data_IF_161012716491
#
_entry.id   IF_161012716491
#
_cell.length_a   1.000
_cell.length_b   1.000
_cell.length_c   1.000
_cell.angle_alpha   90.00
_cell.angle_beta   90.00
_cell.angle_gamma   90.00
#
_symmetry.space_group_name_H-M   'P 1'
#
loop_
_entity.id
_entity.type
_entity.pdbx_description
1 polymer ?
#
# COMPACT_ATOMS: atom_id res chain seq x y z
N UNK A 1 18.72 27.42 -2.04
CA UNK A 1 18.45 26.57 -3.62
C UNK A 1 18.39 25.66 -3.66
N UNK A 2 19.90 25.22 -3.76
CA UNK A 2 19.87 23.09 -3.57
C UNK A 2 19.33 22.12 -2.58
N UNK A 3 19.05 22.88 -1.05
CA UNK A 3 18.49 22.59 -0.04
C UNK A 3 16.88 22.28 -0.04
N UNK A 4 16.50 23.60 -1.04
CA UNK A 4 15.26 24.37 -1.35
C UNK A 4 14.48 23.52 -2.32
N UNK A 5 15.05 22.96 -2.98
CA UNK A 5 14.82 21.93 -4.42
C UNK A 5 14.21 21.10 -3.99
N UNK A 6 15.34 20.17 -2.79
CA UNK A 6 15.32 19.00 -2.17
C UNK A 6 14.34 19.24 -1.25
N UNK A 7 13.84 19.43 -0.63
CA UNK A 7 12.79 19.91 0.27
C UNK A 7 11.32 20.13 -0.46
N UNK A 8 11.21 20.73 -1.42
CA UNK A 8 9.92 21.34 -2.45
C UNK A 8 9.97 19.69 -3.02
N UNK A 9 10.74 18.64 -3.51
CA UNK A 9 11.01 17.65 -3.91
C UNK A 9 9.91 16.44 -3.46
N UNK A 10 10.46 16.51 -2.01
CA UNK A 10 10.32 15.85 -0.73
C UNK A 10 8.55 16.03 -0.43
N UNK A 11 8.52 16.74 -0.54
CA UNK A 11 7.16 17.68 -0.28
C UNK A 11 5.73 16.73 -0.70
N UNK A 12 6.55 16.92 -2.41
CA UNK A 12 5.53 16.82 -3.26
C UNK A 12 5.32 15.03 -3.25
N UNK A 13 6.77 14.28 -3.15
CA UNK A 13 6.83 12.97 -2.81
C UNK A 13 5.62 12.24 -1.83
N UNK A 14 6.02 13.47 -0.44
CA UNK A 14 4.78 13.01 0.65
C UNK A 14 3.27 13.08 0.40
N UNK A 15 3.52 14.18 -0.22
CA UNK A 15 1.74 14.65 -0.78
C UNK A 15 1.21 13.28 -1.74
N UNK A 16 2.22 13.46 -3.17
CA UNK A 16 1.61 11.60 -3.58
C UNK A 16 1.66 11.11 -2.74
N UNK A 17 2.60 10.20 -2.05
CA UNK A 17 2.34 9.09 -1.35
C UNK A 17 0.70 8.72 -0.51
N UNK A 18 0.93 10.24 -0.05
CA UNK A 18 -0.44 10.08 0.60
C UNK A 18 -1.74 9.89 0.04
N UNK A 19 -2.00 10.37 -1.65
CA UNK A 19 -2.98 10.71 -2.21
C UNK A 19 -3.13 9.09 -2.78
N UNK A 20 -2.04 8.41 -2.95
CA UNK A 20 -2.19 6.88 -3.44
C UNK A 20 -2.18 6.03 -2.24
N UNK A 21 -2.08 6.21 -1.40
CA UNK A 21 -2.28 5.35 0.27
C UNK A 21 -3.50 5.62 -0.11
N UNK A 22 -4.57 6.36 -0.10
CA UNK A 22 -5.84 7.29 0.13
C UNK A 22 -6.51 5.92 -0.94
N UNK A 23 -6.39 6.29 -2.24
CA UNK A 23 -6.68 5.89 -3.16
C UNK A 23 -7.13 4.15 -3.01
N UNK A 24 -5.62 3.37 -2.87
CA UNK A 24 -6.03 1.72 -3.05
C UNK A 24 -6.23 1.65 -1.75
N UNK A 25 -6.05 2.37 -0.01
CA UNK A 25 -6.44 1.91 0.78
C UNK A 25 -8.60 2.12 0.16
N UNK A 26 -9.06 2.43 -0.20
CA UNK A 26 -10.16 2.78 -0.73
C UNK A 26 -10.74 1.95 -1.80
N UNK A 27 -9.87 1.32 -2.56
CA UNK A 27 -9.96 0.15 -2.87
C UNK A 27 -9.70 -1.02 -2.55
N UNK A 28 -8.74 -1.51 -1.60
CA UNK A 28 -9.02 -2.73 -0.83
C UNK A 28 -10.02 -2.68 0.13
N UNK A 29 -10.60 -1.59 0.87
CA UNK A 29 -11.89 -1.94 1.32
C UNK A 29 -13.10 -2.31 0.27
N UNK A 30 -12.82 -2.49 -0.63
CA UNK A 30 -13.95 -2.82 -1.55
C UNK A 30 -13.71 -4.17 -1.81
N UNK A 31 -12.37 -5.13 -1.85
CA UNK A 31 -12.10 -6.26 -1.22
C UNK A 31 -12.36 -7.15 -0.18
N UNK A 32 -13.39 -8.50 -0.64
CA UNK A 32 -13.70 -9.49 0.75
C UNK A 32 -12.71 -9.97 1.14
N UNK A 33 -13.05 -9.74 2.24
CA UNK A 33 -11.94 -10.39 3.59
C UNK A 33 -11.33 -11.67 3.12
N UNK A 34 -11.95 -12.71 2.69
CA UNK A 34 -11.90 -13.61 2.11
C UNK A 34 -10.88 -14.00 1.01
N UNK A 35 -10.56 -12.63 0.83
CA UNK A 35 -9.49 -12.17 -0.55
C UNK A 35 -7.70 -12.04 -0.26
N UNK A 36 -7.81 -11.82 1.57
CA UNK A 36 -6.46 -11.84 2.39
C UNK A 36 -6.49 -12.73 3.18
N UNK A 37 -5.28 -12.91 3.78
CA UNK A 37 -4.79 -13.58 4.42
C UNK A 37 -3.23 -13.69 5.53
N UNK A 38 -3.40 -14.64 6.47
CA UNK A 38 -2.33 -14.35 7.17
C UNK A 38 -1.24 -15.62 7.61
N UNK A 39 -0.26 -15.75 7.30
CA UNK A 39 0.48 -17.50 7.57
C UNK A 39 0.00 -17.85 7.08
N UNK A 40 -0.25 -18.00 5.39
CA UNK A 40 -0.77 -19.36 4.80
C UNK A 40 -2.25 -19.67 4.71
N UNK A 41 -2.87 -18.99 5.72
CA UNK A 41 -4.42 -18.83 6.08
C UNK A 41 -5.38 -17.87 6.10
N UNK A 42 -6.37 -18.31 5.16
CA UNK A 42 -7.41 -16.88 4.78
C UNK A 42 -7.21 -16.71 6.37
N UNK A 43 -7.80 -15.47 6.47
CA UNK A 43 -8.49 -14.66 7.50
C UNK A 43 -10.26 -14.46 7.40
N UNK A 44 -10.99 -14.76 8.66
CA UNK A 44 -12.35 -14.42 9.06
C UNK A 44 -12.81 -13.23 8.69
N UNK A 45 -12.08 -12.17 9.13
CA UNK A 45 -12.45 -10.96 9.71
C UNK A 45 -11.28 -9.92 9.17
N UNK A 46 -11.30 -9.16 8.68
CA UNK A 46 -10.18 -8.17 8.11
C UNK A 46 -10.73 -6.84 8.76
N UNK A 47 -9.85 -6.34 9.53
CA UNK A 47 -10.44 -4.84 10.91
C UNK A 47 -10.30 -3.38 9.23
N UNK A 48 -10.37 -3.02 8.86
CA UNK A 48 -10.41 -1.85 8.39
C UNK A 48 -8.85 -0.83 8.56
N UNK A 49 -8.57 -1.07 10.27
CA UNK A 49 -7.36 -0.45 10.65
C UNK A 49 -5.93 -1.41 10.03
N UNK A 50 -6.22 -2.81 9.68
CA UNK A 50 -5.52 -4.21 9.35
C UNK A 50 -5.22 -3.18 7.48
N UNK A 51 -6.11 -3.43 6.58
CA UNK A 51 -6.37 -2.68 5.45
C UNK A 51 -5.60 -1.46 5.64
N UNK A 52 -5.93 -0.56 6.31
CA UNK A 52 -4.91 0.78 6.10
C UNK A 52 -3.64 0.37 6.47
N UNK A 53 -3.24 -0.44 6.83
CA UNK A 53 -1.51 -0.79 7.95
C UNK A 53 -1.06 -1.57 6.41
N UNK A 54 -1.55 -2.62 5.49
CA UNK A 54 -1.52 -2.94 4.65
C UNK A 54 -0.95 -2.19 3.66
N UNK A 55 -2.14 -1.28 3.29
CA UNK A 55 -1.63 -0.11 2.38
C UNK A 55 -0.68 0.69 2.04
N UNK A 56 -0.16 1.00 3.74
CA UNK A 56 0.90 1.81 3.99
C UNK A 56 2.26 1.14 3.98
N UNK A 57 2.36 -0.24 4.25
CA UNK A 57 3.44 -0.99 4.32
C UNK A 57 3.40 -1.36 2.59
N UNK A 58 2.85 -1.57 1.75
CA UNK A 58 2.71 -1.63 0.55
C UNK A 58 3.51 -0.28 -0.41
N UNK A 59 2.98 1.06 0.00
CA UNK A 59 3.28 2.46 -0.15
C UNK A 59 4.90 2.45 0.25
N UNK A 60 5.52 2.03 1.62
CA UNK A 60 6.64 2.38 1.74
C UNK A 60 7.31 1.72 1.54
N UNK A 61 7.25 -0.22 0.92
CA UNK A 61 7.71 -1.08 0.77
C UNK A 61 8.39 -1.71 1.96
N UNK A 62 7.78 -1.81 3.55
CA UNK A 62 8.09 -2.48 4.00
C UNK A 62 7.04 -3.37 4.55
N UNK A 63 7.96 -4.96 5.02
CA UNK A 63 7.04 -6.18 5.31
C UNK A 63 6.51 -6.34 6.60
N UNK A 64 5.37 -6.19 7.15
CA UNK A 64 5.41 -6.69 8.57
C UNK A 64 5.37 -8.34 8.55
N UNK A 65 5.76 -9.18 9.94
CA UNK A 65 5.47 -10.64 9.58
C UNK A 65 4.43 -10.77 10.03
N UNK A 66 3.56 -9.59 10.30
CA UNK A 66 1.74 -10.28 10.72
C UNK A 66 1.18 -9.24 9.37
N UNK A 67 1.71 -8.98 8.53
CA UNK A 67 1.10 -8.65 7.28
C UNK A 67 0.45 -9.00 6.93
N UNK A 68 -0.97 -8.72 5.97
CA UNK A 68 -2.01 -9.44 5.04
C UNK A 68 -1.36 -9.36 3.74
N UNK A 69 -1.83 -10.78 3.02
CA UNK A 69 -1.63 -10.80 1.87
C UNK A 69 -2.44 -11.84 1.18
N UNK A 70 -2.41 -10.94 -0.32
CA UNK A 70 -3.43 -11.11 -0.83
C UNK A 70 -3.34 -12.49 -1.62
N UNK A 71 -4.73 -13.35 -1.73
CA UNK A 71 -4.85 -14.79 -1.84
C UNK A 71 -5.57 -15.12 -3.54
N UNK A 72 -6.16 -13.82 -4.07
CA UNK A 72 -6.53 -14.20 -5.58
C UNK A 72 -5.61 -13.38 -6.17
N UNK A 73 -5.59 -13.63 -7.62
CA UNK A 73 -4.36 -13.29 -8.57
C UNK A 73 -5.19 -11.37 -8.86
N UNK A 74 -6.13 -11.16 -8.62
CA UNK A 74 -6.70 -9.98 -9.00
C UNK A 74 -6.13 -9.45 -7.25
N UNK A 75 -6.38 -9.60 -6.41
CA UNK A 75 -5.74 -9.24 -5.48
C UNK A 75 -4.30 -9.30 -5.61
N UNK A 76 -3.54 -9.84 -5.77
CA UNK A 76 -1.89 -9.80 -6.22
C UNK A 76 -1.82 -8.64 -6.86
N UNK A 77 -2.37 -8.84 -8.19
CA UNK A 77 -2.26 -8.02 -9.16
C UNK A 77 -2.41 -6.10 -8.90
N UNK A 78 -3.60 -6.44 -7.84
CA UNK A 78 -3.55 -5.01 -7.30
C UNK A 78 -2.14 -4.12 -6.72
N UNK A 79 -2.10 -5.43 -5.44
CA UNK A 79 -0.72 -5.21 -4.91
C UNK A 79 0.73 -4.72 -5.35
N UNK A 80 0.74 -5.82 -6.60
CA UNK A 80 1.81 -5.32 -7.66
C UNK A 80 2.07 -3.86 -8.37
N UNK A 81 0.71 -3.83 -8.53
CA UNK A 81 0.34 -2.57 -9.06
C UNK A 81 0.57 -0.85 -8.17
N UNK A 82 -0.02 -1.35 -6.77
CA UNK A 82 0.45 -0.34 -6.06
C UNK A 82 1.93 -0.19 -5.79
N UNK A 83 2.89 -1.34 -5.34
CA UNK A 83 4.06 -1.40 -5.41
C UNK A 83 4.68 -0.50 -6.59
N UNK A 84 4.60 -1.36 -7.88
CA UNK A 84 5.10 -0.11 -8.94
C UNK A 84 5.68 1.35 -8.86
N UNK A 85 3.44 1.61 -8.50
CA UNK A 85 3.53 3.30 -8.54
C UNK A 85 4.46 4.06 -6.89
N UNK A 86 4.19 3.20 -6.11
CA UNK A 86 5.19 3.83 -5.17
C UNK A 86 6.55 3.37 -5.24
N UNK A 87 7.12 2.74 -6.29
CA UNK A 87 8.68 3.01 -6.72
C UNK A 87 8.80 3.73 -7.78
N UNK A 88 7.80 4.13 -8.57
CA UNK A 88 7.99 5.61 -9.69
C UNK A 88 7.62 6.65 -8.12
N UNK A 89 7.37 6.74 -7.30
CA UNK A 89 7.65 8.39 -6.30
C UNK A 89 8.12 8.08 -5.87
N UNK A 90 9.75 6.92 -5.04
CA UNK A 90 10.58 6.82 -4.87
C UNK A 90 11.46 7.27 -5.70
N UNK A 91 11.45 6.84 -7.06
CA UNK A 91 12.66 7.23 -8.21
C UNK A 91 12.51 8.67 -8.32
N UNK A 92 11.73 9.16 -8.37
CA UNK A 92 11.16 10.66 -9.10
C UNK A 92 11.67 12.00 -8.04
#
# INVERSE_FOLDING_TARGET
>A
MLIEINLKNLKYKILISLVIVCLFYVIYCTIPDSEFGRNDKTVDTVSNFERMNFTLERQFLISSPNSLYPFSEKAKALVICQSLVAWCVFIM
#
